data_IF_953924054754
#
_entry.id   IF_953924054754
#
_cell.length_a   1.000
_cell.length_b   1.000
_cell.length_c   1.000
_cell.angle_alpha   90.00
_cell.angle_beta   90.00
_cell.angle_gamma   90.00
#
_symmetry.space_group_name_H-M   'P 1'
#
loop_
_entity.id
_entity.type
_entity.pdbx_description
1 polymer ?
#
# COMPACT_ATOMS: atom_id res chain seq x y z
N UNK A 1 13.17 17.29 -71.32
CA UNK A 1 12.83 16.46 -70.25
C UNK A 1 11.59 16.55 -70.52
N UNK A 2 10.33 15.36 -70.72
CA UNK A 2 9.13 15.38 -70.66
C UNK A 2 8.75 14.83 -68.97
N UNK A 3 7.86 15.22 -68.36
CA UNK A 3 6.85 14.98 -67.15
C UNK A 3 6.21 13.54 -67.43
N UNK A 4 6.54 12.52 -66.62
CA UNK A 4 5.63 11.55 -66.44
C UNK A 4 4.11 11.54 -65.85
N UNK A 5 3.26 11.38 -66.48
CA UNK A 5 2.03 11.47 -65.67
C UNK A 5 1.49 9.84 -65.56
N UNK A 6 1.10 9.52 -64.00
CA UNK A 6 0.82 8.45 -63.37
C UNK A 6 -0.87 8.44 -63.58
N UNK A 7 -1.09 6.95 -63.62
CA UNK A 7 -2.64 6.10 -64.08
C UNK A 7 -3.64 6.64 -62.48
N UNK A 8 -4.27 6.77 -62.48
CA UNK A 8 -5.39 7.10 -61.79
C UNK A 8 -6.11 5.73 -61.60
N UNK A 9 -6.14 5.12 -60.27
CA UNK A 9 -6.33 4.20 -59.76
C UNK A 9 -8.14 3.91 -59.26
N UNK A 10 -8.98 2.85 -60.09
CA UNK A 10 -10.25 2.97 -59.38
C UNK A 10 -10.36 1.93 -58.38
N UNK A 11 -11.68 2.94 -57.39
CA UNK A 11 -12.03 2.28 -56.38
C UNK A 11 -12.94 1.15 -56.55
N UNK A 12 -13.49 0.44 -56.22
CA UNK A 12 -13.84 -0.52 -55.72
C UNK A 12 -15.57 -0.31 -55.11
N UNK A 13 -16.52 -0.36 -55.65
CA UNK A 13 -17.78 -0.18 -55.28
C UNK A 13 -17.99 -1.57 -54.07
N UNK A 14 -18.11 -0.92 -52.86
CA UNK A 14 -18.75 -1.83 -51.48
C UNK A 14 -20.38 -2.00 -51.60
N UNK A 15 -21.08 -3.07 -52.02
CA UNK A 15 -22.41 -3.28 -51.61
C UNK A 15 -22.47 -3.24 -49.93
N UNK A 16 -23.89 -3.14 -50.24
CA UNK A 16 -24.94 -3.04 -48.90
C UNK A 16 -25.00 -3.89 -47.92
N UNK A 17 -24.62 -3.76 -46.55
CA UNK A 17 -24.77 -4.79 -45.73
C UNK A 17 -26.16 -4.69 -45.01
N UNK A 18 -27.01 -5.28 -44.89
CA UNK A 18 -28.43 -5.30 -44.16
C UNK A 18 -28.12 -5.72 -42.82
N UNK A 19 -28.60 -4.62 -42.06
CA UNK A 19 -28.36 -4.46 -40.42
C UNK A 19 -29.90 -5.32 -40.09
N UNK A 20 -29.71 -6.16 -39.34
CA UNK A 20 -30.69 -6.77 -38.25
C UNK A 20 -31.17 -5.98 -36.89
N UNK A 21 -32.04 -5.67 -36.99
CA UNK A 21 -32.95 -4.56 -35.57
C UNK A 21 -32.37 -5.88 -34.86
N UNK A 22 -31.80 -5.85 -33.68
CA UNK A 22 -31.73 -6.41 -32.55
C UNK A 22 -32.81 -5.77 -31.18
N UNK A 23 -34.11 -6.13 -31.14
CA UNK A 23 -35.19 -5.67 -30.24
C UNK A 23 -34.34 -5.24 -28.69
N UNK A 24 -33.29 -3.90 -28.53
CA UNK A 24 -33.24 -3.21 -27.39
C UNK A 24 -34.42 -3.08 -26.28
N UNK A 25 -34.33 -4.54 -25.21
CA UNK A 25 -35.38 -3.96 -24.10
C UNK A 25 -34.62 -3.19 -23.29
N UNK A 26 -35.37 -2.04 -23.64
CA UNK A 26 -34.74 -1.12 -22.46
C UNK A 26 -35.52 -0.98 -21.45
N UNK A 27 -34.88 -2.07 -20.47
CA UNK A 27 -35.29 -1.86 -19.06
C UNK A 27 -34.97 -0.30 -18.35
N UNK A 28 -36.22 0.42 -18.46
CA UNK A 28 -36.03 1.58 -17.78
C UNK A 28 -35.81 0.80 -16.53
N UNK A 29 -34.83 0.77 -15.65
CA UNK A 29 -34.96 0.23 -14.24
C UNK A 29 -34.74 2.15 -13.52
N UNK A 30 -36.17 2.03 -12.80
CA UNK A 30 -36.64 3.35 -12.23
C UNK A 30 -35.62 3.99 -11.31
N UNK A 31 -34.80 5.02 -11.32
CA UNK A 31 -33.74 6.06 -11.10
C UNK A 31 -34.65 6.17 -9.29
N UNK A 32 -34.79 5.52 -8.62
CA UNK A 32 -34.63 5.56 -7.39
C UNK A 32 -33.78 4.88 -6.16
N UNK A 33 -32.09 4.61 -6.61
CA UNK A 33 -31.26 4.87 -5.86
C UNK A 33 -30.33 5.33 -6.52
N UNK A 34 -30.09 6.73 -7.31
CA UNK A 34 -29.32 7.28 -7.55
C UNK A 34 -27.77 7.28 -7.43
N UNK A 35 -26.95 7.15 -6.42
CA UNK A 35 -26.48 7.40 -6.25
C UNK A 35 -25.15 6.35 -6.59
N UNK A 36 -24.36 6.30 -7.20
CA UNK A 36 -23.21 5.32 -7.51
C UNK A 36 -22.47 4.68 -6.28
N UNK A 37 -22.71 3.75 -6.46
CA UNK A 37 -22.85 2.79 -5.20
C UNK A 37 -20.86 2.48 -5.59
N UNK A 38 -19.85 2.30 -4.47
CA UNK A 38 -18.64 1.47 -4.73
C UNK A 38 -18.96 0.32 -4.07
N UNK A 39 -17.98 -0.38 -4.44
CA UNK A 39 -17.37 -1.52 -3.45
C UNK A 39 -15.94 -1.19 -3.18
N UNK A 40 -15.75 -1.93 -1.73
CA UNK A 40 -14.71 -2.22 -1.30
C UNK A 40 -14.02 -3.51 -1.53
N UNK A 41 -12.84 -3.80 -1.84
CA UNK A 41 -13.02 -5.64 -2.04
C UNK A 41 -12.21 -5.41 -0.71
N UNK A 42 -12.55 -6.08 0.37
CA UNK A 42 -11.19 -6.46 1.47
C UNK A 42 -11.01 -8.09 1.57
N UNK A 43 -9.94 -8.17 1.59
CA UNK A 43 -9.01 -9.53 1.48
C UNK A 43 -8.95 -9.89 3.35
N UNK A 44 -8.92 -9.18 4.02
CA UNK A 44 -9.17 -9.12 5.20
C UNK A 44 -7.71 -8.38 5.79
N UNK A 45 -6.52 -8.25 4.91
CA UNK A 45 -5.63 -7.27 5.77
C UNK A 45 -5.69 -6.20 5.91
N UNK A 46 -5.84 -5.88 7.10
CA UNK A 46 -6.39 -4.64 8.12
C UNK A 46 -5.97 -3.38 7.64
N UNK A 47 -4.16 -3.58 7.19
CA UNK A 47 -3.42 -2.24 6.49
C UNK A 47 -3.86 -2.01 4.76
N UNK A 48 -4.42 -3.30 3.81
CA UNK A 48 -5.44 -3.23 2.66
C UNK A 48 -6.51 -2.43 2.57
N UNK A 49 -7.36 -3.27 3.92
CA UNK A 49 -8.78 -2.64 3.78
C UNK A 49 -9.26 -1.53 4.83
N UNK A 50 -7.55 -0.80 5.30
CA UNK A 50 -7.96 0.87 5.24
C UNK A 50 -7.90 1.81 4.53
N UNK A 51 -6.71 1.39 4.18
CA UNK A 51 -6.76 2.05 2.33
C UNK A 51 -7.67 2.18 2.08
N UNK A 52 -8.28 1.13 1.48
CA UNK A 52 -9.21 1.06 0.39
C UNK A 52 -10.86 1.97 1.09
N UNK A 53 -10.88 1.95 1.92
CA UNK A 53 -11.95 1.94 2.80
C UNK A 53 -11.71 3.75 2.91
N UNK A 54 -10.52 4.32 3.66
CA UNK A 54 -10.51 5.42 4.01
C UNK A 54 -10.81 6.37 2.17
N UNK A 55 -10.11 5.43 1.03
CA UNK A 55 -10.26 6.38 -0.57
C UNK A 55 -11.86 6.09 -0.83
N UNK A 56 -12.34 5.33 -0.33
CA UNK A 56 -14.27 5.08 -0.56
C UNK A 56 -15.02 6.30 0.22
N UNK A 57 -14.03 6.81 1.20
CA UNK A 57 -14.85 7.73 1.84
C UNK A 57 -14.20 8.86 1.46
N UNK A 58 -13.12 8.83 1.28
CA UNK A 58 -12.76 10.49 0.54
C UNK A 58 -13.77 10.63 -0.99
N UNK A 59 -13.65 9.65 -1.64
CA UNK A 59 -14.38 10.10 -2.95
C UNK A 59 -16.13 10.52 -2.39
N UNK A 60 -16.33 10.28 -1.21
CA UNK A 60 -17.79 10.99 -0.32
C UNK A 60 -19.12 10.00 -1.06
N UNK A 61 -18.49 8.87 -1.28
CA UNK A 61 -19.63 8.18 -2.46
C UNK A 61 -20.33 7.09 -1.15
N UNK A 62 -21.71 6.20 -0.74
CA UNK A 62 -22.11 5.48 -0.73
C UNK A 62 -21.16 4.03 -0.78
N UNK A 63 -20.73 3.23 0.19
CA UNK A 63 -19.96 2.41 -0.42
C UNK A 63 -20.41 0.93 0.66
N UNK A 64 -19.98 -0.11 -0.04
CA UNK A 64 -20.27 -1.49 0.48
C UNK A 64 -19.14 -2.48 0.61
N UNK A 65 -18.46 -3.16 2.13
CA UNK A 65 -17.20 -3.35 1.87
C UNK A 65 -17.84 -5.18 1.43
N UNK A 66 -17.14 -5.85 0.76
CA UNK A 66 -17.32 -7.28 0.26
C UNK A 66 -16.04 -8.28 0.19
N UNK A 67 -15.97 -8.73 0.83
CA UNK A 67 -15.50 -10.29 1.14
C UNK A 67 -14.67 -10.77 -0.06
N UNK A 68 -13.65 -10.88 0.02
CA UNK A 68 -12.91 -11.87 -1.15
C UNK A 68 -12.94 -13.47 -0.53
N UNK A 69 -13.60 -14.54 -1.08
CA UNK A 69 -13.61 -15.90 -0.59
C UNK A 69 -12.02 -15.84 -0.99
N UNK A 70 -11.90 -16.56 -0.34
CA UNK A 70 -10.05 -17.40 -0.33
C UNK A 70 -10.10 -18.29 -1.18
N UNK A 71 -9.97 -18.45 -2.23
CA UNK A 71 -10.15 -19.25 -3.48
C UNK A 71 -8.83 -20.20 -2.94
N UNK A 72 -8.86 -21.33 -2.95
CA UNK A 72 -7.55 -22.06 -3.31
C UNK A 72 -6.68 -22.34 -4.04
N UNK A 73 -6.99 -21.75 -5.38
CA UNK A 73 -6.57 -21.62 -6.53
C UNK A 73 -5.05 -20.09 -6.63
N UNK A 74 -4.72 -20.46 -7.67
CA UNK A 74 -3.18 -19.55 -7.59
C UNK A 74 -3.97 -18.15 -8.24
N UNK A 75 -3.69 -17.35 -8.68
CA UNK A 75 -3.77 -15.85 -9.14
C UNK A 75 -3.75 -16.13 -10.65
N UNK A 76 -2.44 -16.92 -10.82
CA UNK A 76 -1.92 -17.02 -12.41
C UNK A 76 -3.40 -18.37 -12.65
N UNK A 77 -3.66 -19.68 -12.44
CA UNK A 77 -4.37 -20.70 -12.53
C UNK A 77 -5.88 -19.83 -12.77
N UNK A 78 -6.15 -19.07 -11.84
CA UNK A 78 -7.58 -18.25 -12.19
C UNK A 78 -7.55 -17.68 -13.19
N UNK A 79 -6.81 -16.71 -14.30
CA UNK A 79 -6.70 -15.72 -15.43
C UNK A 79 -6.96 -16.65 -16.13
N UNK A 80 -5.88 -18.08 -16.47
CA UNK A 80 -6.35 -19.32 -17.18
C UNK A 80 -8.11 -19.75 -17.30
N UNK A 81 -8.22 -19.62 -16.22
CA UNK A 81 -9.73 -20.37 -15.79
C UNK A 81 -11.00 -18.97 -16.14
N UNK A 82 -10.56 -18.02 -16.14
CA UNK A 82 -11.72 -16.85 -16.38
C UNK A 82 -11.82 -16.66 -17.97
N UNK A 83 -10.53 -16.60 -18.73
CA UNK A 83 -10.77 -16.53 -19.80
C UNK A 83 -11.16 -17.58 -20.24
N UNK A 84 -10.72 -19.09 -20.00
CA UNK A 84 -11.62 -19.97 -20.94
C UNK A 84 -12.74 -20.33 -20.48
N UNK A 85 -13.59 -20.51 -19.42
CA UNK A 85 -14.92 -19.77 -18.55
C UNK A 85 -15.82 -18.72 -19.73
N UNK A 86 -15.00 -17.87 -20.15
CA UNK A 86 -15.73 -16.78 -21.01
C UNK A 86 -16.02 -16.87 -22.06
N UNK A 87 -15.38 -18.07 -22.98
CA UNK A 87 -15.91 -18.62 -23.97
C UNK A 87 -16.67 -20.00 -24.19
N UNK A 88 -16.92 -20.89 -22.88
CA UNK A 88 -17.93 -21.58 -22.70
C UNK A 88 -18.96 -21.47 -21.72
N UNK A 89 -19.28 -20.36 -21.63
CA UNK A 89 -20.19 -20.03 -20.23
C UNK A 89 -21.30 -19.30 -21.50
N UNK A 90 -22.21 -19.95 -22.12
CA UNK A 90 -23.64 -18.93 -23.10
C UNK A 90 -24.82 -18.34 -21.88
N UNK A 91 -24.60 -18.59 -20.68
CA UNK A 91 -25.44 -18.48 -19.44
C UNK A 91 -24.58 -17.62 -18.51
N UNK A 92 -24.25 -16.37 -18.26
CA UNK A 92 -23.73 -16.04 -17.32
C UNK A 92 -24.32 -16.41 -15.98
N UNK A 93 -22.81 -16.86 -15.08
CA UNK A 93 -24.11 -17.43 -13.86
C UNK A 93 -24.28 -16.28 -12.89
N UNK A 94 -25.17 -15.89 -12.15
CA UNK A 94 -25.32 -14.84 -11.34
C UNK A 94 -24.52 -14.65 -10.38
N UNK A 95 -23.80 -15.50 -9.90
CA UNK A 95 -23.05 -15.25 -8.90
C UNK A 95 -21.16 -15.34 -9.19
N UNK A 96 -20.73 -13.90 -8.46
CA UNK A 96 -19.74 -13.57 -8.47
C UNK A 96 -18.98 -14.69 -7.75
N UNK A 97 -17.69 -15.20 -8.24
CA UNK A 97 -17.32 -16.35 -8.05
C UNK A 97 -16.25 -15.80 -6.70
N UNK A 98 -15.79 -14.72 -7.07
CA UNK A 98 -14.52 -14.22 -5.67
C UNK A 98 -15.14 -13.64 -4.50
N UNK A 99 -16.53 -13.00 -4.62
CA UNK A 99 -17.09 -12.57 -4.01
C UNK A 99 -17.95 -13.55 -2.84
N UNK A 100 -17.58 -13.53 -1.30
CA UNK A 100 -19.07 -13.71 -0.41
C UNK A 100 -20.17 -13.30 -0.82
N UNK A 101 -21.04 -13.79 -0.55
CA UNK A 101 -22.40 -13.30 -0.41
C UNK A 101 -23.02 -12.00 -1.43
N UNK A 102 -22.24 -11.75 -2.88
CA UNK A 102 -22.68 -10.68 -3.56
C UNK A 102 -23.98 -11.49 -4.27
N UNK A 103 -24.88 -10.27 -3.89
CA UNK A 103 -26.48 -10.80 -5.04
C UNK A 103 -25.89 -9.46 -6.24
N UNK A 104 -26.33 -10.81 -7.96
CA UNK A 104 -26.23 -10.65 -8.72
C UNK A 104 -27.06 -9.48 -9.27
N UNK A 105 -27.81 -8.79 -9.05
CA UNK A 105 -28.80 -7.60 -9.09
C UNK A 105 -28.41 -6.36 -8.89
N UNK A 106 -27.31 -6.01 -7.99
CA UNK A 106 -26.40 -4.82 -8.09
C UNK A 106 -25.05 -4.80 -7.97
N UNK A 107 -24.58 -4.42 -9.53
CA UNK A 107 -23.46 -4.04 -9.76
C UNK A 107 -22.88 -2.83 -9.12
N UNK A 108 -21.75 -2.84 -8.73
CA UNK A 108 -21.01 -1.36 -8.38
C UNK A 108 -20.81 -0.55 -9.44
N UNK A 109 -20.67 0.52 -9.19
CA UNK A 109 -20.32 1.87 -10.21
C UNK A 109 -18.41 1.77 -10.26
N UNK A 110 -18.35 1.46 -9.03
CA UNK A 110 -16.49 1.85 -8.83
C UNK A 110 -16.52 0.55 -8.03
N UNK A 111 -15.33 -0.31 -8.32
CA UNK A 111 -14.68 -0.99 -7.17
C UNK A 111 -13.56 -0.75 -6.71
N UNK A 112 -12.49 -0.80 -5.82
CA UNK A 112 -11.44 -0.31 -5.39
C UNK A 112 -11.05 -1.56 -4.38
N UNK A 113 -9.64 -1.99 -5.18
CA UNK A 113 -8.65 -2.87 -4.31
C UNK A 113 -7.39 -2.44 -4.15
N UNK A 114 -7.04 -2.86 -3.03
CA UNK A 114 -5.31 -2.47 -3.10
C UNK A 114 -4.50 -4.10 -2.86
N UNK A 115 -5.11 -5.17 -3.28
CA UNK A 115 -4.18 -6.51 -2.89
C UNK A 115 -4.33 -7.04 -4.44
N UNK A 116 -3.37 -8.47 -3.98
CA UNK A 116 -3.35 -8.96 -5.69
C UNK A 116 -4.58 -10.31 -5.10
N UNK A 117 -4.76 -10.62 -4.18
CA UNK A 117 -6.02 -11.47 -3.96
C UNK A 117 -7.43 -10.92 -4.53
N UNK A 118 -7.81 -9.97 -3.95
CA UNK A 118 -8.36 -8.82 -4.75
C UNK A 118 -8.92 -8.46 -6.12
N UNK A 119 -7.30 -8.62 -6.65
CA UNK A 119 -7.34 -8.03 -8.03
C UNK A 119 -8.36 -9.02 -9.22
N UNK A 120 -8.67 -10.81 -8.99
CA UNK A 120 -9.17 -11.17 -9.96
C UNK A 120 -10.81 -10.65 -9.60
N UNK A 121 -11.37 -10.60 -8.11
CA UNK A 121 -12.66 -9.74 -8.38
C UNK A 121 -12.88 -8.50 -8.68
N UNK A 122 -11.95 -7.60 -8.92
CA UNK A 122 -11.92 -6.64 -9.43
C UNK A 122 -12.15 -6.57 -10.57
N UNK A 123 -11.87 -7.48 -11.67
CA UNK A 123 -11.28 -7.45 -12.98
C UNK A 123 -13.00 -8.39 -13.29
N UNK A 124 -13.20 -9.34 -12.58
CA UNK A 124 -14.75 -10.17 -12.65
C UNK A 124 -15.78 -8.72 -12.53
N UNK A 125 -15.50 -7.88 -11.84
CA UNK A 125 -16.45 -7.02 -11.90
C UNK A 125 -16.22 -5.95 -12.76
N UNK A 126 -15.63 -5.34 -13.38
CA UNK A 126 -15.21 -4.74 -14.14
C UNK A 126 -15.81 -5.49 -15.71
N UNK A 127 -15.83 -7.28 -16.25
CA UNK A 127 -16.38 -7.21 -17.07
C UNK A 127 -17.68 -7.68 -17.02
N UNK A 128 -18.45 -8.19 -15.80
CA UNK A 128 -19.60 -8.34 -15.45
C UNK A 128 -20.22 -7.39 -16.07
N UNK A 129 -19.92 -5.99 -15.82
CA UNK A 129 -20.68 -4.65 -15.57
C UNK A 129 -20.36 -3.87 -17.67
N UNK A 130 -19.60 -4.66 -18.35
CA UNK A 130 -19.19 -4.40 -19.56
C UNK A 130 -18.37 -3.56 -19.43
N UNK A 131 -17.59 -2.84 -18.78
CA UNK A 131 -16.95 -1.24 -18.84
C UNK A 131 -17.72 -0.24 -17.69
N UNK A 132 -18.92 -0.99 -17.31
CA UNK A 132 -19.84 0.00 -16.97
C UNK A 132 -19.51 0.80 -15.31
N UNK A 133 -18.40 -0.31 -14.62
CA UNK A 133 -17.99 -0.53 -13.16
C UNK A 133 -16.26 0.61 -13.59
N UNK A 134 -16.14 1.27 -12.97
CA UNK A 134 -14.57 1.98 -12.58
C UNK A 134 -13.74 1.21 -11.97
N UNK A 135 -13.07 0.35 -12.81
CA UNK A 135 -11.98 -0.36 -11.43
C UNK A 135 -10.89 0.55 -10.90
N UNK A 136 -10.78 0.24 -9.95
CA UNK A 136 -9.79 1.39 -9.14
C UNK A 136 -8.62 0.11 -8.15
N UNK A 137 -7.49 0.51 -8.94
CA UNK A 137 -6.69 -0.40 -8.03
C UNK A 137 -5.14 0.53 -7.18
N UNK A 138 -5.06 0.04 -5.74
CA UNK A 138 -3.95 0.91 -5.14
C UNK A 138 -2.60 0.11 -5.04
N UNK A 139 -1.72 0.64 -6.30
CA UNK A 139 -0.31 -0.10 -6.08
C UNK A 139 -0.33 -0.57 -7.25
N UNK A 140 1.07 -1.21 -7.54
CA UNK A 140 1.26 -1.79 -8.94
C UNK A 140 0.96 -3.25 -8.91
N UNK A 141 -0.21 -3.32 -9.86
CA UNK A 141 -1.19 -4.76 -10.17
C UNK A 141 0.00 -5.93 -10.51
N UNK A 142 -0.26 -7.11 -10.37
CA UNK A 142 0.16 -8.11 -11.50
C UNK A 142 -0.22 -8.54 -12.62
N UNK A 143 -1.03 -7.32 -13.11
CA UNK A 143 -1.96 -7.73 -14.09
C UNK A 143 -1.14 -6.48 -15.99
N UNK A 144 -2.09 -6.64 -16.78
CA UNK A 144 -1.76 -5.79 -18.23
C UNK A 144 -2.79 -4.67 -17.42
N UNK A 145 -1.97 -3.30 -17.23
CA UNK A 145 -1.82 -1.91 -16.48
C UNK A 145 -3.68 -1.20 -17.25
N UNK A 146 -3.76 -1.33 -18.27
CA UNK A 146 -4.98 -1.28 -19.42
C UNK A 146 -6.14 -1.79 -19.27
N UNK A 147 -6.24 -3.19 -17.95
CA UNK A 147 -7.19 -3.34 -17.74
C UNK A 147 -7.75 -2.81 -16.74
N UNK A 148 -7.35 -1.70 -15.94
CA UNK A 148 -7.83 -1.08 -15.09
C UNK A 148 -8.08 0.48 -15.40
N UNK A 149 -8.96 0.74 -14.99
CA UNK A 149 -9.51 2.14 -15.33
C UNK A 149 -8.58 3.52 -14.44
N UNK A 150 -8.63 2.87 -13.39
CA UNK A 150 -7.28 4.06 -12.03
C UNK A 150 -6.31 3.26 -11.34
N UNK A 151 -5.19 3.33 -11.37
CA UNK A 151 -3.79 3.52 -10.77
C UNK A 151 -3.46 4.33 -9.57
N UNK A 152 -3.55 3.64 -8.80
CA UNK A 152 -2.74 4.89 -7.67
C UNK A 152 -1.47 4.16 -7.26
N UNK A 153 -0.27 5.17 -7.82
CA UNK A 153 0.93 4.20 -7.80
C UNK A 153 1.30 5.16 -6.37
N UNK A 154 2.43 4.70 -5.58
CA UNK A 154 3.03 5.59 -5.04
C UNK A 154 4.26 5.57 -5.90
N UNK A 155 5.63 6.35 -5.09
CA UNK A 155 6.94 6.71 -5.88
C UNK A 155 7.25 5.63 -6.03
N UNK A 156 7.32 4.71 -5.15
CA UNK A 156 8.21 3.03 -5.16
C UNK A 156 7.41 1.94 -6.45
N UNK A 157 6.21 2.10 -6.46
CA UNK A 157 5.51 1.90 -7.82
C UNK A 157 5.67 2.11 -9.20
N UNK A 158 6.04 3.43 -8.92
CA UNK A 158 6.44 4.26 -10.32
C UNK A 158 8.02 3.79 -10.60
N UNK A 159 8.72 3.72 -9.80
CA UNK A 159 10.39 3.34 -9.92
C UNK A 159 10.35 2.30 -10.30
N UNK A 160 9.67 0.98 -9.82
CA UNK A 160 10.00 -0.09 -10.39
C UNK A 160 8.89 -0.57 -11.69
N UNK A 161 7.92 0.42 -12.19
CA UNK A 161 6.88 0.03 -13.23
C UNK A 161 8.24 0.76 -14.37
N UNK A 162 8.97 2.00 -13.70
CA UNK A 162 9.89 2.68 -15.02
C UNK A 162 11.51 1.50 -15.27
N UNK A 163 11.28 1.17 -14.13
CA UNK A 163 12.47 -0.29 -14.50
C UNK A 163 12.11 -1.42 -15.54
N UNK A 164 10.83 -1.59 -15.66
CA UNK A 164 10.28 -2.46 -16.65
C UNK A 164 10.49 -1.84 -17.85
N UNK A 165 10.39 -0.47 -18.26
CA UNK A 165 10.94 0.04 -19.56
C UNK A 165 9.78 1.60 -19.79
N UNK A 166 10.71 2.48 -20.62
CA UNK A 166 9.88 3.55 -20.41
C UNK A 166 8.27 3.86 -20.99
N UNK A 167 7.97 3.40 -21.50
CA UNK A 167 6.22 2.95 -22.45
C UNK A 167 5.80 2.89 -20.98
N UNK A 168 5.61 2.26 -20.22
CA UNK A 168 4.87 1.65 -19.23
C UNK A 168 4.58 3.12 -18.35
N UNK A 169 5.32 3.84 -18.15
CA UNK A 169 5.68 4.98 -17.09
C UNK A 169 5.00 6.22 -17.41
N UNK A 170 4.54 5.91 -18.38
CA UNK A 170 3.48 7.39 -19.00
C UNK A 170 1.88 6.97 -19.23
N UNK A 171 1.52 6.47 -17.99
CA UNK A 171 -0.33 5.56 -17.64
C UNK A 171 -1.09 6.78 -17.98
N UNK A 172 -1.68 7.26 -18.85
CA UNK A 172 -3.16 8.21 -18.74
C UNK A 172 -3.82 7.46 -17.44
N UNK A 173 -4.03 6.55 -17.26
CA UNK A 173 -5.03 6.01 -16.29
C UNK A 173 -4.32 5.70 -14.60
N UNK A 174 -3.20 6.80 -14.39
CA UNK A 174 -2.25 6.50 -13.02
C UNK A 174 -2.17 7.89 -12.69
N UNK A 175 -2.68 7.75 -11.47
CA UNK A 175 -1.78 8.97 -10.30
C UNK A 175 -0.85 8.50 -9.68
N UNK A 176 0.08 9.21 -8.83
CA UNK A 176 0.94 9.15 -8.71
C UNK A 176 1.41 9.90 -6.80
N UNK A 177 1.32 9.23 -5.91
CA UNK A 177 2.08 9.69 -4.58
C UNK A 177 2.99 9.51 -4.19
N UNK A 178 3.28 10.24 -3.05
CA UNK A 178 5.02 10.08 -2.79
C UNK A 178 5.11 8.57 -1.69
N UNK A 179 4.22 8.31 -0.74
CA UNK A 179 3.91 6.70 -0.24
C UNK A 179 2.67 6.85 -0.78
N UNK A 180 2.53 5.09 -0.54
CA UNK A 180 1.43 4.22 -0.80
C UNK A 180 0.28 4.96 0.11
N UNK A 181 -0.60 5.19 -0.59
CA UNK A 181 -1.94 5.68 0.67
C UNK A 181 -1.80 5.18 1.64
N UNK A 182 -2.07 5.94 2.43
CA UNK A 182 -2.33 5.70 3.87
C UNK A 182 -3.81 5.65 4.32
N UNK A 183 -4.37 4.58 5.48
CA UNK A 183 -6.01 4.95 5.88
C UNK A 183 -5.97 5.69 6.98
N UNK A 184 -5.07 6.72 7.07
CA UNK A 184 -4.80 7.60 8.42
C UNK A 184 -5.80 8.46 8.55
N UNK A 185 -6.62 8.71 9.65
CA UNK A 185 -7.83 9.63 10.31
C UNK A 185 -7.42 11.44 10.67
N UNK A 186 -7.78 12.27 10.31
CA UNK A 186 -8.02 13.61 11.04
C UNK A 186 -8.02 13.25 12.59
N UNK A 187 -9.41 12.76 12.50
CA UNK A 187 -9.60 12.42 13.64
C UNK A 187 -8.31 11.39 14.93
N UNK A 188 -8.12 10.77 14.35
CA UNK A 188 -6.94 9.71 14.29
C UNK A 188 -5.43 10.90 15.44
N UNK A 189 -5.31 11.84 14.19
CA UNK A 189 -4.64 12.87 14.58
C UNK A 189 -4.81 13.68 16.42
N UNK A 190 -6.33 13.85 16.31
CA UNK A 190 -6.43 14.80 17.20
C UNK A 190 -6.72 13.99 18.77
N UNK A 191 -6.98 12.46 18.78
CA UNK A 191 -6.66 11.60 20.04
C UNK A 191 -4.82 11.57 20.07
N UNK A 192 -4.23 11.28 19.13
CA UNK A 192 -2.73 10.94 18.90
C UNK A 192 -2.21 12.72 20.13
N UNK A 193 -2.49 13.80 19.63
CA UNK A 193 -2.31 15.31 20.08
C UNK A 193 -2.88 15.12 21.90
N UNK A 194 -3.38 14.23 22.11
CA UNK A 194 -4.38 14.73 23.60
C UNK A 194 -3.55 13.14 24.55
N UNK A 195 -2.75 12.24 23.88
CA UNK A 195 -1.76 11.34 24.74
C UNK A 195 -0.56 11.64 25.28
N UNK A 196 -0.73 12.80 26.24
CA UNK A 196 0.43 13.21 27.00
C UNK A 196 1.82 12.03 27.54
N UNK A 197 2.51 12.32 27.52
CA UNK A 197 3.22 11.80 28.63
C UNK A 197 4.14 10.34 28.35
N UNK A 198 3.33 9.72 27.81
CA UNK A 198 3.86 8.13 27.79
C UNK A 198 4.63 8.03 26.83
N UNK A 199 6.20 8.01 26.64
CA UNK A 199 7.12 7.41 25.45
C UNK A 199 7.01 6.51 24.98
N UNK A 200 5.80 6.01 24.46
CA UNK A 200 5.67 4.27 23.52
C UNK A 200 6.50 4.72 22.55
N UNK A 201 7.54 3.55 22.22
CA UNK A 201 8.01 3.28 20.85
C UNK A 201 7.58 1.94 20.24
N UNK A 202 6.79 2.16 18.96
CA UNK A 202 6.48 1.19 18.13
C UNK A 202 7.23 0.50 17.47
N UNK A 203 7.50 -0.32 17.22
CA UNK A 203 8.34 -1.38 16.36
C UNK A 203 8.11 -1.74 15.12
N UNK A 204 7.74 -1.88 14.10
CA UNK A 204 7.53 -2.34 12.85
C UNK A 204 8.40 -3.30 12.27
N UNK A 205 7.72 -4.80 12.16
CA UNK A 205 8.47 -5.59 11.27
C UNK A 205 7.86 -6.36 10.14
N UNK A 206 8.30 -6.21 8.94
CA UNK A 206 7.22 -6.17 7.95
C UNK A 206 7.54 -7.79 7.29
N UNK A 207 7.51 -8.18 6.40
CA UNK A 207 7.29 -9.36 5.80
C UNK A 207 8.75 -10.23 6.18
N UNK A 208 9.63 -9.33 6.21
CA UNK A 208 11.17 -9.61 6.07
C UNK A 208 12.03 -9.83 4.67
N UNK A 209 10.88 -9.59 3.23
CA UNK A 209 11.24 -9.22 2.38
C UNK A 209 10.49 -8.27 1.17
N UNK A 210 11.63 -7.60 0.69
CA UNK A 210 10.85 -6.44 -0.22
C UNK A 210 11.67 -6.76 -1.77
N UNK A 211 11.06 -7.03 -2.33
CA UNK A 211 11.64 -7.45 -3.88
C UNK A 211 12.51 -6.13 -4.71
N UNK A 212 11.90 -5.05 -3.87
CA UNK A 212 12.73 -3.77 -4.83
C UNK A 212 14.01 -4.16 -4.57
N UNK A 213 14.20 -4.67 -3.52
CA UNK A 213 15.97 -4.49 -2.58
C UNK A 213 16.20 -5.09 -1.43
N UNK A 214 15.67 -5.53 -0.23
CA UNK A 214 15.83 -5.61 1.00
C UNK A 214 15.41 -7.10 1.51
N UNK A 215 15.93 -7.94 2.02
CA UNK A 215 15.80 -8.99 3.27
C UNK A 215 16.80 -9.00 4.32
N UNK A 216 15.37 -9.15 5.21
CA UNK A 216 15.73 -8.92 6.40
C UNK A 216 16.63 -10.30 6.97
N UNK A 217 18.05 -10.19 7.46
CA UNK A 217 18.50 -11.32 8.36
C UNK A 217 18.72 -10.77 9.60
N UNK A 218 19.28 -12.07 10.49
CA UNK A 218 19.57 -11.59 11.29
C UNK A 218 20.42 -11.09 12.26
N UNK A 219 21.68 -10.40 11.53
CA UNK A 219 22.22 -9.22 11.80
C UNK A 219 21.35 -8.04 11.96
N UNK A 220 20.31 -7.55 11.01
CA UNK A 220 19.70 -6.95 11.17
C UNK A 220 18.72 -7.00 12.36
N UNK A 221 18.26 -7.71 12.69
CA UNK A 221 17.33 -7.95 13.93
C UNK A 221 18.35 -7.93 15.48
N UNK A 222 19.86 -7.92 15.31
CA UNK A 222 20.49 -8.00 16.36
C UNK A 222 20.81 -6.57 16.66
N UNK A 223 20.98 -5.82 15.08
CA UNK A 223 21.14 -4.65 15.27
C UNK A 223 20.15 -4.06 15.81
N UNK A 224 19.05 -3.88 15.16
CA UNK A 224 17.45 -3.29 15.49
C UNK A 224 17.50 -3.49 17.41
N UNK A 225 17.72 -4.60 17.60
CA UNK A 225 17.83 -4.93 19.34
C UNK A 225 18.82 -4.17 20.56
N UNK A 226 20.29 -3.95 19.59
CA UNK A 226 20.89 -3.59 20.32
C UNK A 226 20.69 -1.72 20.33
N UNK A 227 20.15 -1.64 18.62
CA UNK A 227 19.60 0.20 19.15
C UNK A 227 18.70 -0.21 19.78
N UNK A 228 17.63 -0.72 20.11
CA UNK A 228 16.14 -0.24 20.89
C UNK A 228 16.85 -0.25 22.35
N UNK A 229 17.62 -0.83 22.93
CA UNK A 229 18.47 -1.00 24.32
C UNK A 229 19.30 0.47 24.77
N UNK A 230 19.67 0.79 24.16
CA UNK A 230 20.32 1.77 23.53
C UNK A 230 19.34 3.08 24.09
N UNK A 231 17.70 3.10 23.62
CA UNK A 231 16.96 4.66 23.23
C UNK A 231 15.85 4.05 24.14
N UNK A 232 15.46 2.43 24.48
CA UNK A 232 14.11 2.51 25.05
C UNK A 232 13.96 3.15 26.55
N UNK A 233 15.37 3.03 27.56
CA UNK A 233 15.78 3.00 29.02
C UNK A 233 14.17 2.60 29.74
N UNK A 234 13.75 3.52 30.23
CA UNK A 234 12.04 3.04 30.81
C UNK A 234 10.61 3.04 29.74
N UNK A 235 11.09 4.00 28.34
CA UNK A 235 9.83 3.85 27.73
C UNK A 235 9.51 2.30 27.13
N UNK A 236 7.94 2.04 27.23
CA UNK A 236 7.60 0.79 26.96
C UNK A 236 7.75 0.82 25.10
N UNK A 237 8.17 -0.77 25.21
CA UNK A 237 8.43 -0.77 23.67
C UNK A 237 6.98 -1.71 23.13
N UNK A 238 6.46 -1.67 22.08
CA UNK A 238 5.22 -2.57 21.00
C UNK A 238 6.20 -3.02 19.75
N UNK A 239 6.04 -4.32 19.27
CA UNK A 239 6.73 -5.17 18.59
C UNK A 239 4.90 -5.14 17.70
N UNK A 240 5.38 -4.98 16.42
CA UNK A 240 3.99 -4.91 15.66
C UNK A 240 4.32 -6.10 14.08
N UNK A 241 4.16 -7.23 14.48
CA UNK A 241 4.64 -8.14 13.38
C UNK A 241 3.55 -7.79 12.42
N UNK A 242 4.16 -8.14 10.99
CA UNK A 242 3.13 -8.33 9.98
C UNK A 242 2.14 -9.73 9.37
N UNK A 243 1.13 -9.55 9.39
CA UNK A 243 0.71 -11.02 9.33
C UNK A 243 0.95 -11.53 7.68
N UNK A 244 1.88 -10.80 7.36
CA UNK A 244 2.44 -11.81 5.81
C UNK A 244 3.87 -12.29 6.25
N UNK A 245 4.77 -12.08 7.70
CA UNK A 245 5.82 -12.36 7.65
C UNK A 245 5.98 -14.05 7.80
N UNK A 246 7.00 -15.19 7.21
CA UNK A 246 7.37 -16.02 7.34
C UNK A 246 7.21 -16.41 8.41
N UNK A 247 7.01 -17.83 8.91
CA UNK A 247 7.42 -18.67 10.14
C UNK A 247 8.81 -18.36 10.53
N UNK A 248 9.81 -18.37 9.73
CA UNK A 248 11.17 -18.66 9.90
C UNK A 248 11.31 -17.38 9.91
N UNK A 249 11.46 -16.52 9.78
CA UNK A 249 11.68 -14.65 10.02
C UNK A 249 10.92 -14.76 11.18
N UNK A 250 9.57 -15.00 11.46
CA UNK A 250 9.01 -14.81 12.65
C UNK A 250 9.85 -15.33 13.88
N UNK A 251 10.09 -16.67 14.06
CA UNK A 251 10.81 -17.57 14.96
C UNK A 251 12.00 -17.02 15.05
N UNK A 252 13.24 -15.96 13.79
CA UNK A 252 14.15 -15.71 13.94
C UNK A 252 13.95 -14.21 14.99
N UNK A 253 12.79 -13.43 14.76
CA UNK A 253 12.95 -12.08 15.62
C UNK A 253 12.17 -12.28 16.81
N UNK A 254 11.85 -13.76 17.06
CA UNK A 254 11.11 -14.00 18.48
C UNK A 254 12.54 -14.30 19.76
N UNK A 255 13.68 -15.26 18.48
CA UNK A 255 14.62 -15.86 19.39
C UNK A 255 15.91 -14.86 19.72
N UNK A 256 15.55 -13.84 18.76
CA UNK A 256 16.89 -12.80 18.83
C UNK A 256 16.35 -11.30 19.36
N UNK A 257 15.53 -11.03 19.02
CA UNK A 257 14.75 -9.58 19.38
C UNK A 257 14.16 -9.45 20.60
N UNK A 258 13.14 -9.99 20.44
CA UNK A 258 12.13 -10.14 21.38
C UNK A 258 12.81 -11.38 23.29
N UNK A 259 13.59 -11.90 22.76
CA UNK A 259 14.18 -12.44 23.82
C UNK A 259 15.36 -12.26 24.38
N UNK A 260 16.09 -11.33 23.61
CA UNK A 260 17.00 -10.33 23.66
C UNK A 260 17.15 -8.71 24.92
N UNK A 261 15.99 -8.11 24.80
CA UNK A 261 14.97 -7.25 25.43
C UNK A 261 14.04 -7.58 26.37
N UNK A 262 13.65 -8.80 26.33
CA UNK A 262 13.17 -9.58 27.64
C UNK A 262 14.34 -9.96 28.57
N UNK A 263 15.68 -9.95 28.48
CA UNK A 263 16.63 -10.33 29.18
C UNK A 263 17.10 -9.00 29.50
N UNK A 264 17.94 -9.27 30.82
CA UNK A 264 19.42 -8.75 31.42
C UNK A 264 20.44 -8.60 30.31
N UNK A 265 20.35 -7.55 29.52
CA UNK A 265 21.38 -8.46 28.10
C UNK A 265 22.33 -7.14 28.15
N UNK A 266 23.89 -7.64 28.17
CA UNK A 266 25.18 -6.82 28.23
C UNK A 266 25.03 -6.45 26.26
N UNK A 267 24.98 -4.99 26.07
CA UNK A 267 25.51 -4.91 24.51
C UNK A 267 26.53 -4.93 23.89
N UNK A 268 26.86 -4.86 22.72
CA UNK A 268 27.72 -5.43 21.69
C UNK A 268 29.62 -4.80 22.77
N UNK A 269 28.67 -3.28 23.55
CA UNK A 269 29.66 -2.21 24.21
C UNK A 269 29.86 -3.06 25.49
N UNK A 270 29.62 -4.04 26.12
CA UNK A 270 29.83 -4.59 27.23
C UNK A 270 28.84 -3.80 28.32
N UNK A 271 27.61 -2.95 27.77
CA UNK A 271 26.83 -2.08 29.04
C UNK A 271 25.82 -3.09 28.91
N UNK A 272 25.09 -3.59 30.51
CA UNK A 272 24.23 -4.30 31.17
C UNK A 272 23.11 -3.04 31.21
N UNK A 273 21.76 -3.79 30.43
CA UNK A 273 20.96 -2.64 30.22
C UNK A 273 20.00 -3.73 31.22
N UNK A 274 18.99 -3.34 31.64
CA UNK A 274 17.38 -3.83 32.08
C UNK A 274 16.56 -3.96 30.88
N UNK A 275 15.78 -5.44 31.85
CA UNK A 275 14.65 -5.71 30.69
C UNK A 275 13.68 -4.55 30.44
N UNK A 276 13.21 -4.72 29.00
CA UNK A 276 12.43 -3.78 28.29
C UNK A 276 10.75 -3.98 28.48
N UNK A 277 10.41 -3.14 28.92
CA UNK A 277 8.78 -3.04 28.92
C UNK A 277 8.02 -3.62 27.91
N UNK A 278 8.03 -4.99 26.99
CA UNK A 278 7.57 -5.47 26.01
C UNK A 278 6.67 -5.57 25.37
N UNK A 279 5.69 -5.60 24.43
CA UNK A 279 4.25 -6.23 24.76
C UNK A 279 4.48 -5.76 22.91
N UNK A 280 3.73 -8.04 22.35
CA UNK A 280 3.98 -7.81 20.83
C UNK A 280 2.92 -7.98 20.39
N UNK A 281 2.82 -7.53 19.30
CA UNK A 281 0.93 -7.58 18.38
C UNK A 281 1.50 -8.23 17.08
N UNK A 282 0.80 -9.27 17.06
CA UNK A 282 1.30 -10.08 15.99
C UNK A 282 -0.29 -10.18 15.58
N UNK A 283 0.16 -9.61 13.99
CA UNK A 283 -1.33 -9.42 13.12
C UNK A 283 -1.49 -10.14 12.04
N UNK A 284 -1.30 -11.56 12.11
CA UNK A 284 -1.34 -12.81 11.68
C UNK A 284 -2.97 -13.08 12.79
N UNK A 285 -2.46 -12.42 14.23
CA UNK A 285 -4.04 -13.32 14.79
C UNK A 285 -4.91 -12.36 15.34
N UNK A 286 -6.38 -12.48 15.38
CA UNK A 286 -7.39 -11.66 15.34
C UNK A 286 -6.92 -10.94 16.79
N UNK A 287 -8.29 -9.85 17.11
CA UNK A 287 -8.30 -9.11 18.67
C UNK A 287 -7.32 -8.37 18.95
N UNK A 288 -6.23 -8.06 18.31
CA UNK A 288 -5.26 -6.99 18.57
C UNK A 288 -5.72 -5.40 18.16
N UNK A 289 -5.21 -4.30 18.81
CA UNK A 289 -5.72 -2.89 18.41
C UNK A 289 -5.27 -2.82 16.86
N UNK A 290 -5.63 -1.94 16.05
CA UNK A 290 -5.72 -1.43 15.30
C UNK A 290 -3.97 -0.73 14.44
N UNK A 291 -2.98 -1.32 13.89
CA UNK A 291 -1.87 -0.17 13.69
C UNK A 291 -2.11 1.12 13.64
N UNK A 292 -3.49 1.65 13.15
CA UNK A 292 -3.53 2.70 13.28
C UNK A 292 -3.51 3.20 14.50
N UNK A 293 -4.41 2.59 15.71
CA UNK A 293 -4.23 3.04 16.92
C UNK A 293 -2.87 3.05 17.67
N UNK A 294 -2.03 1.90 17.47
CA UNK A 294 -0.79 1.87 18.35
C UNK A 294 0.18 2.35 17.79
N UNK A 295 0.01 2.98 15.97
CA UNK A 295 1.35 4.02 15.72
C UNK A 295 0.89 5.31 15.95
N UNK A 296 -0.72 5.30 16.01
CA UNK A 296 -1.38 6.96 16.80
C UNK A 296 -1.20 7.17 18.03
N UNK A 297 -0.68 6.14 18.95
CA UNK A 297 -0.15 6.39 20.35
C UNK A 297 1.29 6.35 20.67
N UNK A 298 2.03 5.85 19.63
CA UNK A 298 3.33 6.05 19.31
C UNK A 298 4.24 7.24 19.53
N UNK A 299 4.82 7.57 20.00
CA UNK A 299 6.02 8.70 20.19
C UNK A 299 7.03 8.90 19.31
N UNK A 300 7.39 7.09 18.96
CA UNK A 300 8.70 6.89 17.91
C UNK A 300 8.30 5.64 17.10
N UNK A 301 8.19 5.60 16.22
CA UNK A 301 8.34 4.74 15.03
C UNK A 301 9.17 4.05 14.60
N UNK A 302 10.06 3.24 14.90
CA UNK A 302 10.55 2.34 13.98
C UNK A 302 10.21 1.63 12.98
N UNK A 303 10.74 1.21 11.95
CA UNK A 303 9.90 0.22 10.74
C UNK A 303 11.36 -0.42 10.37
N UNK A 304 11.37 -1.45 9.71
CA UNK A 304 12.22 -2.21 9.16
C UNK A 304 11.73 -2.04 7.60
N UNK A 305 13.13 -2.00 6.77
CA UNK A 305 13.38 -1.22 5.80
C UNK A 305 12.30 -2.01 4.40
N UNK A 306 11.92 -3.22 4.76
CA UNK A 306 10.63 -4.10 4.24
C UNK A 306 9.08 -3.71 4.05
N UNK A 307 8.60 -2.58 5.59
CA UNK A 307 7.53 -2.16 5.67
C UNK A 307 6.59 -1.37 5.53
N UNK A 308 6.81 -0.70 4.02
CA UNK A 308 6.43 0.59 3.34
C UNK A 308 5.13 0.49 3.63
N UNK A 309 4.20 0.11 3.94
CA UNK A 309 2.81 0.07 4.72
C UNK A 309 2.51 0.82 5.67
N UNK A 310 3.77 0.41 6.57
CA UNK A 310 3.45 1.06 8.21
C UNK A 310 4.52 2.13 8.31
N UNK A 311 5.49 2.36 7.45
CA UNK A 311 6.05 3.84 6.68
C UNK A 311 5.25 4.64 6.69
N UNK A 312 3.88 4.51 5.91
CA UNK A 312 3.00 5.30 4.95
C UNK A 312 2.30 5.47 5.98
N UNK A 313 1.41 4.29 6.82
CA UNK A 313 0.88 4.90 8.08
C UNK A 313 1.15 5.96 9.37
N UNK A 314 2.71 5.71 9.47
CA UNK A 314 3.18 6.18 10.45
C UNK A 314 3.38 7.95 9.45
N UNK A 315 3.94 7.97 9.38
CA UNK A 315 4.49 9.33 8.40
C UNK A 315 2.65 9.99 8.09
N UNK A 316 1.95 9.25 7.84
CA UNK A 316 0.20 10.70 7.62
C UNK A 316 -0.25 10.55 9.08
N UNK A 317 -0.07 10.15 9.77
CA UNK A 317 -0.30 10.08 11.45
C UNK A 317 0.49 11.23 12.52
N UNK A 318 1.97 12.19 11.08
CA UNK A 318 2.43 12.65 11.83
C UNK A 318 3.71 12.03 12.87
N UNK A 319 3.54 11.00 12.55
CA UNK A 319 5.08 10.51 13.67
C UNK A 319 6.48 10.39 12.88
N UNK A 320 7.14 10.63 14.06
CA UNK A 320 8.75 10.36 13.42
C UNK A 320 8.57 8.80 12.67
N UNK A 321 9.50 8.57 11.77
CA UNK A 321 9.61 7.05 11.24
C UNK A 321 11.24 7.18 10.80
N UNK A 322 11.97 5.87 12.08
CA UNK A 322 13.08 5.36 11.79
C UNK A 322 12.99 4.37 10.77
N UNK A 323 13.90 4.30 9.81
CA UNK A 323 14.38 2.79 8.81
C UNK A 323 15.16 2.31 9.42
N UNK A 324 15.51 1.39 9.63
CA UNK A 324 16.01 0.44 10.89
C UNK A 324 16.61 -0.64 9.06
N UNK A 325 17.64 -1.17 9.14
CA UNK A 325 18.68 -1.55 7.90
C UNK A 325 18.36 -1.20 6.46
N UNK A 326 17.86 -0.01 6.38
CA UNK A 326 18.46 1.45 4.85
C UNK A 326 19.19 0.75 4.60
N UNK A 327 20.73 0.90 5.15
CA UNK A 327 21.86 0.95 4.28
C UNK A 327 22.13 -0.69 3.70
N UNK A 328 21.14 -1.67 4.01
CA UNK A 328 21.23 -2.99 3.33
C UNK A 328 20.54 -3.04 2.23
N UNK A 329 19.64 -1.70 1.91
CA UNK A 329 18.56 -1.89 0.78
C UNK A 329 19.54 -1.46 -0.56
N UNK A 330 18.68 -1.64 -1.60
CA UNK A 330 19.47 -1.83 -2.75
C UNK A 330 18.87 -1.22 -3.75
N UNK A 331 19.22 -0.99 -4.94
CA UNK A 331 18.72 -0.30 -5.97
C UNK A 331 17.40 0.35 -5.85
N UNK A 332 16.20 0.27 -6.26
CA UNK A 332 15.11 0.97 -6.71
C UNK A 332 14.93 1.55 -4.91
N UNK A 333 15.22 0.44 -3.65
CA UNK A 333 14.62 0.68 -2.97
C UNK A 333 15.22 1.47 -1.77
N UNK A 334 16.92 1.84 -2.39
CA UNK A 334 17.69 2.80 -1.52
C UNK A 334 16.78 3.93 -2.89
N UNK A 335 17.32 3.93 -3.68
CA UNK A 335 16.77 5.28 -4.35
C UNK A 335 15.56 6.14 -3.83
N UNK A 336 13.99 4.49 -3.28
CA UNK A 336 13.44 5.71 -2.77
C UNK A 336 12.99 6.10 -1.60
N UNK A 337 14.04 5.39 -0.63
CA UNK A 337 14.23 6.00 0.97
C UNK A 337 15.48 7.33 1.41
N UNK A 338 16.07 7.02 0.19
CA UNK A 338 16.82 8.50 -0.28
C UNK A 338 16.27 9.50 -0.80
N UNK A 339 14.54 9.59 -1.31
CA UNK A 339 13.88 10.06 -1.60
C UNK A 339 13.31 10.86 -0.85
N UNK A 340 12.68 9.59 0.11
CA UNK A 340 12.21 10.22 1.30
C UNK A 340 12.85 10.55 2.33
N UNK A 341 14.03 10.27 2.65
CA UNK A 341 15.17 11.25 3.27
C UNK A 341 15.62 12.93 2.94
N UNK A 342 15.39 12.57 1.70
CA UNK A 342 15.84 14.25 1.24
C UNK A 342 14.34 14.89 1.66
N UNK A 343 13.20 13.96 1.45
CA UNK A 343 11.68 15.11 1.69
C UNK A 343 11.22 15.41 3.39
N UNK A 344 12.59 14.56 4.02
CA UNK A 344 12.15 14.53 5.62
C UNK A 344 10.94 13.99 5.93
N UNK A 345 10.71 13.00 5.41
CA UNK A 345 9.56 12.32 5.65
C UNK A 345 10.15 10.81 6.44
N UNK A 346 11.49 10.38 6.82
CA UNK A 346 11.93 9.36 7.18
C UNK A 346 13.60 9.65 7.59
N UNK A 347 13.71 8.97 8.68
CA UNK A 347 15.26 8.85 8.97
C UNK A 347 15.78 7.57 9.25
N UNK A 348 17.09 7.58 9.61
CA UNK A 348 17.85 6.35 9.23
C UNK A 348 17.61 6.06 11.24
N UNK A 349 17.83 4.97 11.61
CA UNK A 349 17.51 4.53 12.70
C UNK A 349 19.00 4.00 13.12
N UNK A 350 19.71 5.38 13.53
CA UNK A 350 21.06 4.75 14.65
C UNK A 350 21.20 5.88 15.24
N UNK A 351 20.78 4.99 16.26
CA UNK A 351 20.76 5.55 17.58
C UNK A 351 21.93 6.02 18.61
N UNK A 352 21.82 7.15 19.30
CA UNK A 352 23.13 7.33 20.02
C UNK A 352 23.94 6.39 20.51
N UNK A 353 25.34 6.38 20.66
CA UNK A 353 25.88 5.16 21.17
C UNK A 353 25.97 4.27 19.88
N UNK A 354 25.42 4.09 19.46
CA UNK A 354 25.76 3.36 18.07
C UNK A 354 26.57 3.35 17.77
N UNK A 355 27.57 2.25 16.75
CA UNK A 355 28.36 2.10 15.94
C UNK A 355 28.53 3.34 15.29
N UNK A 356 27.79 3.19 14.42
CA UNK A 356 27.31 4.87 13.58
C UNK A 356 27.53 6.27 13.93
N UNK A 357 27.81 6.07 15.43
CA UNK A 357 27.98 7.62 16.52
C UNK A 357 29.21 8.60 15.65
N UNK A 358 30.13 7.80 15.49
CA UNK A 358 31.78 8.57 14.28
C UNK A 358 30.58 9.24 12.96
N UNK A 359 29.65 8.91 12.56
CA UNK A 359 29.13 9.61 11.66
C UNK A 359 28.54 11.07 11.94
N UNK A 360 28.15 11.52 13.28
CA UNK A 360 27.87 12.55 13.80
C UNK A 360 28.95 13.60 13.15
N UNK A 361 28.23 14.63 12.55
CA UNK A 361 29.10 15.69 11.80
C UNK A 361 29.61 16.44 13.27
N UNK A 362 30.82 16.54 12.96
CA UNK A 362 31.00 17.52 14.47
C UNK A 362 30.36 19.12 14.90
N UNK A 363 30.15 19.39 13.58
CA UNK A 363 28.77 20.97 13.69
C UNK A 363 27.33 20.81 13.24
N UNK A 364 26.75 19.38 14.36
CA UNK A 364 25.78 20.08 14.83
C UNK A 364 24.94 20.52 15.85
N UNK A 365 25.14 21.99 15.35
CA UNK A 365 24.32 22.77 16.44
C UNK A 365 22.89 22.73 16.60
N UNK A 366 22.58 21.83 17.80
CA UNK A 366 20.99 21.50 18.43
C UNK A 366 20.87 20.17 19.04
N UNK A 367 19.32 19.75 19.54
CA UNK A 367 19.40 18.80 20.26
C UNK A 367 19.58 17.52 19.46
N UNK A 368 20.50 16.86 19.44
CA UNK A 368 20.76 15.58 19.01
C UNK A 368 19.31 14.68 19.42
N UNK A 369 18.68 14.09 18.13
CA UNK A 369 17.97 13.00 18.04
C UNK A 369 18.24 11.53 19.15
N UNK A 370 17.83 11.28 19.58
CA UNK A 370 18.70 10.31 20.44
C UNK A 370 18.04 8.50 19.37
N UNK A 371 17.38 8.79 18.34
CA UNK A 371 17.24 7.73 17.47
C UNK A 371 18.07 7.85 16.34
N UNK A 372 18.43 9.14 16.05
CA UNK A 372 19.58 9.19 14.40
C UNK A 372 20.00 10.33 15.35
N UNK A 373 21.62 9.69 14.82
CA UNK A 373 22.94 10.37 14.86
C UNK A 373 23.57 11.34 13.95
N UNK A 374 22.55 10.86 12.55
CA UNK A 374 22.85 11.61 11.55
C UNK A 374 22.98 13.21 11.09
N UNK A 375 21.79 13.70 11.50
CA UNK A 375 21.41 15.15 11.14
C UNK A 375 20.51 16.45 12.70
N UNK A 376 20.65 17.08 12.82
CA UNK A 376 19.55 18.36 12.78
C UNK A 376 18.95 18.50 11.48
N UNK A 377 17.28 18.13 12.22
CA UNK A 377 16.64 18.80 11.25
C UNK A 377 14.80 18.91 12.35
N UNK A 378 13.80 20.23 12.27
CA UNK A 378 12.89 20.01 13.15
C UNK A 378 12.06 18.79 12.38
N UNK A 379 10.81 18.55 13.47
CA UNK A 379 10.33 17.13 13.18
C UNK A 379 9.10 17.14 12.10
N UNK A 380 9.25 16.94 10.74
CA UNK A 380 8.33 16.02 10.52
C UNK A 380 7.31 16.64 9.73
N UNK A 381 7.17 17.71 9.45
CA UNK A 381 5.77 18.51 8.46
C UNK A 381 5.65 18.31 6.99
N UNK A 382 6.52 17.23 6.08
CA UNK A 382 6.38 17.64 5.02
C UNK A 382 4.98 16.36 4.49
N UNK A 383 4.88 15.22 4.80
CA UNK A 383 4.16 14.55 4.33
C UNK A 383 2.64 15.01 4.46
N UNK A 384 1.91 15.74 3.68
CA UNK A 384 0.39 15.55 3.16
C UNK A 384 -0.13 14.81 2.99
N UNK A 385 -0.70 13.26 3.69
CA UNK A 385 -1.22 12.63 3.28
C UNK A 385 -3.18 12.82 2.80
N UNK A 386 -3.69 13.74 3.52
CA UNK A 386 -4.79 14.18 3.03
C UNK A 386 -4.62 14.85 1.82
N UNK A 387 -3.82 15.95 1.43
CA UNK A 387 -3.83 16.13 -0.01
C UNK A 387 -3.65 15.30 -1.33
N UNK A 388 -2.58 14.17 -0.83
CA UNK A 388 -2.57 12.89 -1.60
C UNK A 388 -3.83 12.35 -1.79
N UNK A 389 -4.45 12.12 -1.04
CA UNK A 389 -5.87 11.43 -0.48
C UNK A 389 -6.87 12.19 -1.37
N UNK A 390 -6.88 13.45 -1.74
CA UNK A 390 -8.05 14.62 -1.87
C UNK A 390 -7.63 14.67 -3.82
N UNK A 391 -6.43 14.41 -4.08
CA UNK A 391 -6.23 14.42 -5.45
C UNK A 391 -6.03 13.52 -6.22
N UNK A 392 -5.80 11.97 -5.45
CA UNK A 392 -6.64 11.07 -5.71
C UNK A 392 -8.35 10.98 -6.27
N UNK A 393 -8.96 11.72 -5.19
CA UNK A 393 -10.36 11.05 -5.47
C UNK A 393 -10.71 12.32 -6.25
N UNK A 394 -10.33 13.09 -6.82
CA UNK A 394 -10.72 14.01 -8.15
C UNK A 394 -10.07 13.65 -8.98
N UNK A 395 -8.79 12.65 -9.78
CA UNK A 395 -8.63 11.81 -10.24
C UNK A 395 -9.78 11.07 -10.75
N UNK A 396 -10.13 9.57 -9.84
CA UNK A 396 -11.13 8.99 -9.92
C UNK A 396 -12.49 9.48 -10.37
N UNK A 397 -12.90 10.60 -9.70
CA UNK A 397 -13.89 11.66 -10.05
C UNK A 397 -13.51 11.76 -11.64
N UNK A 398 -12.69 12.20 -12.16
CA UNK A 398 -12.69 12.55 -13.35
C UNK A 398 -12.64 11.52 -14.52
N UNK A 399 -12.19 10.78 -14.05
CA UNK A 399 -11.98 9.11 -14.43
C UNK A 399 -13.40 8.65 -14.82
N UNK A 400 -14.47 8.41 -13.83
CA UNK A 400 -15.90 8.21 -13.66
C UNK A 400 -16.46 9.51 -14.72
N UNK A 401 -16.20 10.50 -14.45
CA UNK A 401 -16.88 11.51 -15.97
C UNK A 401 -16.52 11.12 -17.19
N UNK A 402 -14.95 10.72 -17.26
CA UNK A 402 -15.13 10.33 -18.97
C UNK A 402 -15.56 9.08 -19.29
N UNK A 403 -16.06 8.05 -18.28
CA UNK A 403 -15.80 6.58 -19.10
C UNK A 403 -17.53 6.44 -18.88
N UNK A 404 -18.13 7.78 -18.33
CA UNK A 404 -19.96 7.84 -18.54
C UNK A 404 -20.34 8.80 -19.31
N UNK A 405 -19.69 9.61 -19.78
CA UNK A 405 -20.00 10.51 -21.06
C UNK A 405 -20.03 9.90 -22.10
#
# INVERSE_FOLDING_TARGET
MPIGHAPLRRMPRLSGVFVHGSRNHYRVERHSSLLPRAWVLSNGNILDDLKTTRLAQALGIPFETKQISSSWLSSAAHRHLTNIRSIFSASPSDTLHYLENAPSDSLPRIAIAASDEALPALLEIKQRTRDQAVSVYLGLPNTKLTDIDALVLSRLDQMRLRHLGPARANLENSISTMLPLSGATTQSLHEVAQSGSNRLIAVCIGSGLEPAGYQLLSDDIDTLADGLLQVAGTSPVRILLSGKMHSGIKSMVESRLIRRLLSSSTDSNGTSHPPVNLEVLDYSQPGHPSPETVLGSASQVVVTADDIPSVSLAASLGRPVYISGEERTTRILRNYYRVLDTSNIVRRFYPKGSRYSYMLLADIEGEIDEFSAIRDHEPWAGYNAQQDLENVAAFIHERYRLLNA
#
